data_IF_675737289198
#
_entry.id   IF_675737289198
#
_cell.length_a   1.000
_cell.length_b   1.000
_cell.length_c   1.000
_cell.angle_alpha   90.00
_cell.angle_beta   90.00
_cell.angle_gamma   90.00
#
_symmetry.space_group_name_H-M   'P 1'
#
loop_
_entity.id
_entity.type
_entity.pdbx_description
1 polymer ?
#
# COMPACT_ATOMS: atom_id res chain seq x y z
N UNK A 1 -12.40 9.26 12.42
CA UNK A 1 -12.80 8.30 11.22
C UNK A 1 -14.05 7.84 11.76
N UNK A 2 -15.34 7.92 10.56
CA UNK A 2 -16.58 7.59 10.79
C UNK A 2 -15.90 6.02 9.93
N UNK A 3 -17.20 5.18 10.98
CA UNK A 3 -17.05 3.81 9.88
C UNK A 3 -17.57 3.68 8.44
N UNK A 4 -18.10 5.12 8.08
CA UNK A 4 -18.46 4.85 6.46
C UNK A 4 -17.19 5.39 5.75
N UNK A 5 -16.25 6.59 6.34
CA UNK A 5 -15.17 6.44 5.91
C UNK A 5 -14.50 5.86 5.54
N UNK A 6 -14.03 4.95 6.51
CA UNK A 6 -13.56 3.64 6.65
C UNK A 6 -13.99 2.73 5.57
N UNK A 7 -15.26 2.07 5.33
CA UNK A 7 -15.84 1.35 4.20
C UNK A 7 -15.82 2.24 2.78
N UNK A 8 -16.34 3.33 2.57
CA UNK A 8 -15.55 4.15 1.30
C UNK A 8 -14.31 3.91 1.10
N UNK A 9 -13.31 4.33 1.72
CA UNK A 9 -12.00 4.33 1.43
C UNK A 9 -11.42 2.97 1.01
N UNK A 10 -11.91 1.68 1.66
CA UNK A 10 -11.70 0.42 1.50
C UNK A 10 -12.20 -0.03 -0.02
N UNK A 11 -13.40 0.39 0.02
CA UNK A 11 -14.08 0.29 -1.73
C UNK A 11 -13.08 1.13 -2.55
N UNK A 12 -13.02 2.14 -2.10
CA UNK A 12 -11.74 2.82 -3.47
C UNK A 12 -10.44 1.95 -3.89
N UNK A 13 -9.79 1.34 -2.89
CA UNK A 13 -8.94 0.84 -2.57
C UNK A 13 -8.93 -0.37 -3.10
N UNK A 14 -10.20 -1.01 -3.49
CA UNK A 14 -10.40 -2.17 -3.63
C UNK A 14 -10.68 -2.30 -5.27
N UNK A 15 -11.43 -0.97 -6.03
CA UNK A 15 -11.67 -0.65 -7.45
C UNK A 15 -10.36 -0.42 -7.52
N UNK A 16 -9.27 0.38 -6.83
CA UNK A 16 -8.23 0.88 -7.51
C UNK A 16 -7.21 -0.52 -7.58
N UNK A 17 -7.36 -1.16 -6.79
CA UNK A 17 -6.34 -2.69 -7.34
C UNK A 17 -7.11 -3.40 -8.31
N UNK A 18 -8.44 -3.47 -8.77
CA UNK A 18 -9.34 -3.75 -9.58
C UNK A 18 -8.85 -3.74 -10.81
N UNK A 19 -8.40 -2.06 -11.09
CA UNK A 19 -7.73 -1.36 -12.26
C UNK A 19 -6.38 -1.70 -12.54
N UNK A 20 -5.59 -2.43 -11.51
CA UNK A 20 -3.87 -2.53 -11.90
C UNK A 20 -4.05 -4.47 -12.25
N UNK A 21 -5.09 -5.08 -11.93
CA UNK A 21 -5.41 -6.37 -11.49
C UNK A 21 -6.47 -6.93 -13.03
N UNK A 22 -5.77 -7.26 -14.34
CA UNK A 22 -6.89 -7.71 -15.33
C UNK A 22 -7.31 -8.92 -15.08
N UNK A 23 -9.15 -8.87 -15.23
CA UNK A 23 -9.67 -10.31 -14.71
C UNK A 23 -8.87 -11.28 -15.84
N UNK A 24 -8.42 -11.20 -16.83
CA UNK A 24 -7.67 -12.69 -17.53
C UNK A 24 -6.73 -12.61 -17.52
N UNK A 25 -5.88 -12.34 -15.87
CA UNK A 25 -5.09 -12.11 -15.77
C UNK A 25 -3.65 -13.39 -15.15
N UNK A 26 -2.64 -14.31 -15.27
CA UNK A 26 -2.00 -15.01 -14.88
C UNK A 26 -2.35 -15.65 -13.20
N UNK A 27 -2.92 -15.49 -12.08
CA UNK A 27 -3.18 -15.04 -11.36
C UNK A 27 -4.58 -14.96 -10.87
N UNK A 28 -5.67 -14.99 -11.50
CA UNK A 28 -6.91 -14.97 -12.08
C UNK A 28 -7.35 -16.41 -10.86
N UNK A 29 -7.37 -17.29 -10.81
CA UNK A 29 -7.52 -18.09 -10.14
C UNK A 29 -7.22 -18.15 -8.40
N UNK A 30 -6.58 -17.08 -8.18
CA UNK A 30 -5.71 -16.72 -6.78
C UNK A 30 -7.02 -16.60 -5.79
N UNK A 31 -7.18 -17.18 -4.33
CA UNK A 31 -8.24 -16.89 -3.75
C UNK A 31 -8.43 -15.49 -3.06
N UNK A 32 -7.07 -14.72 -3.20
CA UNK A 32 -7.19 -13.57 -2.79
C UNK A 32 -8.03 -12.27 -4.08
N UNK A 33 -7.64 -12.94 -5.54
CA UNK A 33 -8.23 -12.13 -6.31
C UNK A 33 -9.64 -12.79 -6.84
N UNK A 34 -9.77 -13.82 -6.20
CA UNK A 34 -11.45 -14.29 -6.21
C UNK A 34 -12.14 -13.55 -5.29
N UNK A 35 -11.21 -13.22 -4.01
CA UNK A 35 -12.25 -12.75 -3.10
C UNK A 35 -12.51 -11.13 -3.14
N UNK A 36 -11.15 -10.45 -3.77
CA UNK A 36 -11.57 -8.53 -4.24
C UNK A 36 -12.11 -8.77 -5.36
N UNK A 37 -12.56 -9.83 -6.16
CA UNK A 37 -13.54 -9.93 -7.39
C UNK A 37 -14.90 -10.21 -6.99
N UNK A 38 -15.28 -10.85 -6.41
CA UNK A 38 -16.20 -11.28 -5.07
C UNK A 38 -16.96 -9.53 -4.36
N UNK A 39 -16.18 -8.90 -3.78
CA UNK A 39 -16.40 -7.77 -2.78
C UNK A 39 -16.77 -6.18 -3.78
N UNK A 40 -16.08 -6.68 -5.11
CA UNK A 40 -15.88 -5.17 -6.03
C UNK A 40 -17.08 -5.58 -6.75
N UNK A 41 -17.60 -7.00 -7.04
CA UNK A 41 -19.25 -6.75 -8.07
C UNK A 41 -20.04 -6.51 -8.47
N UNK A 42 -20.50 -6.30 -6.55
CA UNK A 42 -21.68 -5.81 -6.30
C UNK A 42 -22.33 -4.19 -7.22
N UNK A 43 -21.51 -3.70 -6.57
CA UNK A 43 -21.04 -2.60 -7.37
C UNK A 43 -20.88 -2.09 -8.95
N UNK A 44 -19.37 -2.95 -9.63
CA UNK A 44 -19.19 -3.06 -10.60
C UNK A 44 -20.13 -3.40 -11.95
N UNK A 45 -21.02 -4.38 -11.43
CA UNK A 45 -22.05 -5.21 -12.44
C UNK A 45 -23.04 -4.27 -12.75
N UNK A 46 -23.58 -3.45 -12.01
CA UNK A 46 -25.07 -2.43 -12.87
C UNK A 46 -23.80 -0.88 -13.29
N UNK A 47 -22.66 -0.93 -13.05
CA UNK A 47 -21.52 0.26 -13.97
C UNK A 47 -21.78 -0.23 -15.23
N UNK A 48 -21.25 -1.51 -15.12
CA UNK A 48 -20.61 -2.02 -16.23
C UNK A 48 -22.21 -2.00 -17.55
N UNK A 49 -22.77 -2.27 -17.18
CA UNK A 49 -23.83 -2.46 -17.92
C UNK A 49 -24.72 -1.06 -18.32
N UNK A 50 -24.15 -0.55 -17.79
CA UNK A 50 -24.50 0.94 -18.55
C UNK A 50 -23.36 1.14 -19.26
N UNK A 51 -21.98 1.34 -18.58
CA UNK A 51 -20.76 1.93 -19.55
C UNK A 51 -20.70 0.79 -20.77
N UNK A 52 -20.46 -0.16 -20.53
CA UNK A 52 -20.23 -1.09 -21.17
C UNK A 52 -20.92 -1.82 -21.92
N UNK A 53 -21.61 -1.30 -23.40
CA UNK A 53 -22.34 -1.82 -24.60
C UNK A 53 -21.50 -2.16 -25.70
N UNK A 54 -21.22 -3.66 -25.63
CA UNK A 54 -20.08 -3.74 -26.94
C UNK A 54 -18.85 -3.88 -26.24
N UNK A 55 -17.88 -5.04 -26.17
CA UNK A 55 -16.70 -5.27 -26.04
C UNK A 55 -15.81 -4.42 -26.00
N UNK A 56 -14.77 -4.15 -24.98
CA UNK A 56 -13.51 -3.63 -24.63
C UNK A 56 -12.33 -5.16 -24.06
N UNK A 57 -11.28 -4.83 -24.52
CA UNK A 57 -10.49 -5.78 -23.72
C UNK A 57 -10.20 -5.48 -22.59
N UNK A 58 -10.31 -4.51 -21.83
CA UNK A 58 -10.01 -3.73 -20.83
C UNK A 58 -11.35 -3.33 -19.60
N UNK A 59 -11.58 -3.58 -18.64
CA UNK A 59 -12.71 -3.10 -17.71
C UNK A 59 -12.45 -1.64 -17.03
N UNK A 60 -13.11 -0.89 -17.97
CA UNK A 60 -13.04 0.65 -17.13
C UNK A 60 -14.00 1.01 -16.05
N UNK A 61 -14.73 -0.07 -15.47
CA UNK A 61 -15.56 0.01 -14.36
C UNK A 61 -15.45 0.55 -13.22
N UNK A 62 -13.82 -0.07 -13.08
CA UNK A 62 -13.84 0.33 -11.54
C UNK A 62 -12.87 1.78 -11.31
N UNK A 63 -12.73 2.33 -12.93
CA UNK A 63 -12.35 3.41 -12.55
C UNK A 63 -13.59 4.40 -12.27
N UNK A 64 -14.52 4.50 -13.00
CA UNK A 64 -15.72 5.53 -13.05
C UNK A 64 -16.31 5.15 -11.02
N UNK A 65 -16.12 3.78 -11.13
CA UNK A 65 -16.70 3.72 -9.44
C UNK A 65 -15.59 4.27 -8.12
N UNK A 66 -14.77 4.13 -8.80
CA UNK A 66 -13.89 4.97 -7.46
C UNK A 66 -13.96 6.09 -7.71
N UNK A 67 -14.02 7.04 -9.15
CA UNK A 67 -14.35 8.87 -9.49
C UNK A 67 -16.17 9.16 -8.38
N UNK A 68 -16.95 7.97 -9.00
CA UNK A 68 -18.53 8.44 -8.80
C UNK A 68 -18.36 7.80 -6.46
N UNK A 69 -17.47 7.77 -6.47
CA UNK A 69 -17.02 6.86 -4.83
C UNK A 69 -16.40 8.37 -4.18
N UNK A 70 -15.61 8.89 -5.08
CA UNK A 70 -15.14 10.47 -4.59
C UNK A 70 -15.34 11.12 -4.56
N UNK A 71 -16.16 11.26 -5.37
CA UNK A 71 -17.47 12.64 -5.42
C UNK A 71 -18.36 12.58 -4.30
N UNK A 72 -19.07 10.68 -3.99
CA UNK A 72 -20.09 10.61 -3.34
C UNK A 72 -19.62 10.84 -1.88
N UNK A 73 -18.22 10.43 -1.58
CA UNK A 73 -17.80 10.68 -0.31
C UNK A 73 -17.20 12.18 0.08
N UNK A 74 -16.98 12.62 -0.75
CA UNK A 74 -16.31 13.94 -1.11
C UNK A 74 -17.31 14.95 -0.53
N UNK A 75 -18.49 14.87 -1.28
CA UNK A 75 -19.91 15.73 -1.21
C UNK A 75 -20.41 15.02 -0.03
N UNK A 76 -20.13 14.49 0.58
CA UNK A 76 -20.84 13.72 2.38
C UNK A 76 -19.93 14.46 3.30
N UNK A 77 -19.03 14.27 3.01
CA UNK A 77 -17.52 14.76 3.94
C UNK A 77 -18.05 16.43 4.32
N UNK A 78 -18.27 16.97 3.11
CA UNK A 78 -18.29 18.23 2.77
C UNK A 78 -19.48 18.75 3.76
N UNK A 79 -20.93 17.86 3.49
CA UNK A 79 -21.97 18.11 4.06
C UNK A 79 -21.62 18.04 5.73
N UNK A 80 -20.83 17.24 5.87
CA UNK A 80 -20.94 16.69 7.28
C UNK A 80 -20.43 17.86 8.49
N UNK A 81 -19.16 18.48 7.77
CA UNK A 81 -17.94 19.30 8.17
C UNK A 81 -18.41 20.66 8.60
N UNK A 82 -19.32 21.13 7.19
CA UNK A 82 -19.97 22.14 6.75
C UNK A 82 -19.53 23.33 6.08
N UNK A 83 -18.03 22.17 5.14
CA UNK A 83 -16.93 22.85 4.25
C UNK A 83 -18.11 22.98 2.56
N UNK A 84 -17.12 23.22 2.45
CA UNK A 84 -17.26 23.34 0.72
C UNK A 84 -17.12 22.21 -0.06
N UNK A 85 -18.12 21.87 -0.86
CA UNK A 85 -17.96 20.68 -1.68
C UNK A 85 -16.83 20.23 -2.41
N UNK A 86 -16.33 21.56 -3.32
CA UNK A 86 -14.62 21.14 -3.73
C UNK A 86 -13.81 20.55 -2.51
N UNK A 87 -13.38 21.47 -0.94
CA UNK A 87 -12.62 20.99 -0.15
C UNK A 87 -13.12 19.32 0.00
N UNK A 88 -14.19 18.79 0.38
CA UNK A 88 -14.57 17.66 0.55
C UNK A 88 -14.33 16.88 -0.86
N UNK A 89 -14.22 16.80 -1.93
CA UNK A 89 -14.05 16.43 -2.92
C UNK A 89 -12.13 16.07 -3.38
N UNK A 90 -11.39 17.34 -3.00
CA UNK A 90 -10.28 17.45 -2.56
C UNK A 90 -9.85 16.28 -1.70
N UNK A 91 -10.45 16.17 -0.67
CA UNK A 91 -9.99 15.58 0.25
C UNK A 91 -10.03 14.17 -0.19
N UNK A 92 -11.28 13.84 -0.49
CA UNK A 92 -11.20 12.41 -1.25
C UNK A 92 -10.35 12.16 -2.58
N UNK A 93 -9.89 13.03 -3.46
CA UNK A 93 -9.12 12.71 -4.30
C UNK A 93 -7.62 12.60 -3.63
N UNK A 94 -7.40 13.06 -2.63
CA UNK A 94 -5.92 13.31 -1.67
C UNK A 94 -5.70 11.93 -1.16
N UNK A 95 -6.92 11.07 -0.17
CA UNK A 95 -6.96 10.30 0.36
C UNK A 95 -7.20 8.93 -0.67
N UNK A 96 -7.52 9.03 -1.51
CA UNK A 96 -7.52 8.10 -2.69
C UNK A 96 -6.21 7.49 -3.61
N UNK A 97 -5.84 9.18 -3.75
CA UNK A 97 -4.23 8.84 -3.86
C UNK A 97 -3.22 7.97 -3.21
N UNK A 98 -3.54 8.98 -1.54
CA UNK A 98 -2.70 7.78 -0.33
C UNK A 98 -2.42 6.77 -0.39
N UNK A 99 -4.06 6.54 -0.78
CA UNK A 99 -4.45 4.82 -0.68
C UNK A 99 -3.67 3.99 -1.78
N UNK A 100 -3.74 4.78 -2.66
CA UNK A 100 -3.18 4.08 -4.05
C UNK A 100 -1.63 4.23 -3.98
N UNK A 101 -1.20 4.99 -3.30
CA UNK A 101 0.44 4.97 -3.13
C UNK A 101 0.86 3.99 -1.57
N UNK A 102 -0.04 4.15 -0.99
CA UNK A 102 0.28 3.33 0.25
C UNK A 102 0.75 1.56 -0.33
N UNK A 103 -0.38 1.03 -1.17
CA UNK A 103 -1.01 -0.32 -1.88
C UNK A 103 0.70 -0.41 -2.64
N UNK A 104 0.99 0.58 -3.43
CA UNK A 104 2.66 0.54 -4.53
C UNK A 104 3.43 0.44 -3.72
N UNK A 105 3.76 1.38 -2.70
CA UNK A 105 5.05 0.92 -1.69
C UNK A 105 5.23 -0.01 -0.66
N UNK A 106 4.00 -1.01 -0.64
CA UNK A 106 3.58 -2.06 -0.08
C UNK A 106 4.35 -3.07 -1.12
N UNK A 107 3.57 -2.87 -2.33
CA UNK A 107 4.23 -4.04 -3.11
C UNK A 107 5.82 -3.40 -3.23
N UNK A 108 6.38 -2.57 -3.58
CA UNK A 108 7.58 -1.86 -3.86
C UNK A 108 8.34 -2.39 -2.75
N UNK A 109 8.02 -2.53 -1.65
CA UNK A 109 9.05 -2.60 -0.38
C UNK A 109 9.59 -4.45 -0.18
N UNK A 110 7.87 -4.66 -0.90
CA UNK A 110 8.40 -6.45 -0.59
C UNK A 110 9.10 -6.76 -2.08
N UNK A 111 9.03 -6.17 -3.42
CA UNK A 111 9.98 -6.39 -4.80
C UNK A 111 10.94 -5.94 -4.37
N UNK A 112 11.47 -4.87 -3.29
CA UNK A 112 13.11 -4.73 -2.75
C UNK A 112 13.43 -6.20 -1.60
N UNK A 113 12.19 -6.52 -0.90
CA UNK A 113 12.39 -7.81 -0.07
C UNK A 113 12.58 -9.02 -0.80
N UNK A 114 12.44 -9.17 -2.31
CA UNK A 114 12.93 -10.57 -2.99
C UNK A 114 14.08 -10.07 -3.68
N UNK A 115 14.39 -8.70 -3.68
CA UNK A 115 15.79 -8.42 -4.36
C UNK A 115 17.19 -8.59 -3.54
N UNK A 116 16.66 -8.46 -2.32
CA UNK A 116 18.08 -8.90 -1.21
C UNK A 116 17.81 -10.26 -0.67
N UNK A 117 17.61 -11.04 -1.30
CA UNK A 117 17.92 -12.68 -1.31
C UNK A 117 17.04 -13.07 -0.16
N UNK A 118 15.45 -12.99 -0.50
CA UNK A 118 14.44 -14.17 0.49
C UNK A 118 14.57 -15.23 -0.08
N UNK A 119 14.18 -16.47 0.32
CA UNK A 119 13.88 -17.87 -0.40
C UNK A 119 12.52 -18.05 -0.97
N UNK A 120 11.49 -17.10 -0.52
CA UNK A 120 10.11 -17.01 -1.29
C UNK A 120 10.21 -15.99 -2.63
N UNK A 121 11.49 -15.61 -2.98
CA UNK A 121 11.74 -14.68 -4.44
C UNK A 121 11.12 -15.24 -5.63
N UNK A 122 10.57 -17.14 -5.53
CA UNK A 122 10.02 -17.65 -6.63
C UNK A 122 8.52 -17.50 -5.91
N UNK A 123 7.92 -17.64 -5.20
CA UNK A 123 6.27 -17.69 -4.74
C UNK A 123 5.86 -16.92 -5.63
N UNK A 124 4.22 -17.47 -5.38
CA UNK A 124 3.11 -17.05 -6.25
C UNK A 124 2.57 -15.75 -6.27
N UNK A 125 3.23 -15.05 -4.35
CA UNK A 125 2.82 -13.79 -4.01
C UNK A 125 4.17 -12.70 -4.73
N UNK A 126 5.36 -13.28 -4.47
CA UNK A 126 6.54 -12.68 -4.84
C UNK A 126 6.28 -12.73 -6.58
N UNK A 127 6.00 -13.04 -7.52
CA UNK A 127 5.76 -12.96 -9.06
C UNK A 127 4.63 -12.13 -8.80
N UNK A 128 3.39 -12.25 -8.17
CA UNK A 128 2.30 -11.18 -8.29
C UNK A 128 2.78 -10.04 -7.86
N UNK A 129 3.78 -9.48 -6.95
CA UNK A 129 4.05 -8.31 -6.51
C UNK A 129 5.18 -7.86 -7.39
N UNK A 130 6.32 -8.59 -8.13
CA UNK A 130 7.14 -8.01 -9.42
C UNK A 130 6.23 -7.94 -10.38
N UNK A 131 4.98 -8.58 -10.73
CA UNK A 131 4.33 -8.26 -12.16
C UNK A 131 3.64 -6.98 -11.96
N UNK A 132 2.81 -6.86 -10.71
CA UNK A 132 2.25 -5.99 -10.51
C UNK A 132 2.80 -4.44 -10.41
N UNK A 133 4.25 -4.66 -9.79
CA UNK A 133 4.86 -3.34 -9.70
C UNK A 133 6.23 -2.99 -11.31
N UNK A 134 6.19 -4.00 -12.06
CA UNK A 134 7.00 -4.01 -13.29
C UNK A 134 6.54 -2.75 -14.19
N UNK A 135 5.37 -2.47 -13.96
CA UNK A 135 5.03 -1.05 -15.30
C UNK A 135 5.29 0.26 -14.75
N UNK A 136 5.72 0.19 -12.70
CA UNK A 136 6.10 1.48 -12.33
C UNK A 136 7.83 1.81 -12.37
N UNK A 137 7.96 0.32 -11.98
CA UNK A 137 9.29 0.44 -11.86
C UNK A 137 10.11 -0.06 -12.97
N UNK A 138 9.54 -0.22 -14.16
CA UNK A 138 10.30 -0.21 -15.59
C UNK A 138 10.93 1.29 -15.92
N UNK A 139 10.34 2.08 -15.80
CA UNK A 139 11.11 3.60 -15.89
C UNK A 139 12.18 3.97 -15.10
N UNK A 140 12.01 3.62 -14.12
CA UNK A 140 12.64 3.98 -12.60
C UNK A 140 14.14 3.32 -13.21
N UNK A 141 14.28 2.23 -13.38
CA UNK A 141 14.66 0.86 -13.72
C UNK A 141 16.03 1.39 -14.64
N UNK A 142 14.86 1.84 -16.36
CA UNK A 142 15.93 2.90 -17.04
C UNK A 142 16.90 3.29 -16.61
N UNK A 143 16.55 4.46 -15.53
CA UNK A 143 17.52 5.20 -14.85
C UNK A 143 18.54 4.29 -14.16
N UNK A 144 18.07 4.00 -13.51
CA UNK A 144 18.55 3.30 -11.88
C UNK A 144 18.67 1.76 -12.36
N UNK A 145 19.76 0.92 -13.39
CA UNK A 145 19.35 -0.24 -13.67
C UNK A 145 19.87 -1.06 -12.74
N UNK A 146 19.42 -2.14 -12.08
CA UNK A 146 19.31 -2.79 -10.81
C UNK A 146 20.99 -3.94 -11.30
N UNK A 147 21.95 -4.12 -10.20
CA UNK A 147 23.09 -4.80 -10.41
C UNK A 147 22.29 -6.47 -10.23
N UNK A 148 23.05 -7.12 -11.19
CA UNK A 148 23.03 -8.54 -11.78
C UNK A 148 23.07 -8.97 -10.55
N UNK A 149 23.86 -8.49 -9.46
CA UNK A 149 23.93 -9.10 -8.34
C UNK A 149 23.98 -8.22 -7.05
N UNK A 150 22.84 -8.38 -6.23
CA UNK A 150 22.62 -7.23 -4.58
C UNK A 150 21.21 -6.87 -5.11
N UNK A 151 21.08 -5.99 -4.32
CA UNK A 151 19.37 -5.20 -3.85
C UNK A 151 19.34 -4.45 -5.06
N UNK A 152 17.89 -4.62 -5.75
CA UNK A 152 17.86 -3.66 -6.68
C UNK A 152 17.12 -2.63 -6.01
N UNK A 153 17.62 -1.39 -6.26
CA UNK A 153 17.51 0.02 -5.54
C UNK A 153 16.24 0.75 -6.86
N UNK A 154 15.63 0.01 -7.29
CA UNK A 154 14.35 0.74 -8.04
C UNK A 154 13.41 1.06 -7.29
N UNK A 155 13.03 -0.23 -6.38
CA UNK A 155 11.59 -0.36 -5.52
C UNK A 155 11.70 0.98 -4.19
N UNK A 156 12.67 0.82 -3.72
CA UNK A 156 12.70 2.26 -2.95
C UNK A 156 13.04 3.32 -3.73
N UNK A 157 13.44 3.66 -4.92
CA UNK A 157 13.36 5.12 -5.37
C UNK A 157 12.08 5.55 -5.96
N UNK A 158 11.24 4.39 -6.08
CA UNK A 158 10.12 4.03 -6.24
C UNK A 158 8.61 4.79 -5.45
N UNK A 159 9.03 4.22 -4.18
CA UNK A 159 8.48 4.30 -2.78
C UNK A 159 8.81 6.27 -2.15
N UNK A 160 9.96 6.74 -2.52
CA UNK A 160 10.50 8.08 -2.27
C UNK A 160 10.08 8.70 -3.70
N UNK A 161 9.74 8.16 -4.72
CA UNK A 161 9.10 9.33 -5.48
C UNK A 161 7.77 9.57 -5.54
N UNK A 162 6.80 8.14 -5.15
CA UNK A 162 5.40 8.37 -5.05
C UNK A 162 4.80 9.29 -3.48
N UNK A 163 5.63 9.18 -2.46
CA UNK A 163 5.47 9.81 -1.56
C UNK A 163 6.19 11.55 -1.72
N UNK A 164 7.29 11.78 -2.37
CA UNK A 164 7.43 13.41 -3.05
C UNK A 164 6.04 13.43 -3.89
N UNK A 165 5.51 13.00 -5.22
CA UNK A 165 4.63 13.29 -5.82
C UNK A 165 3.22 13.51 -4.84
N UNK A 166 2.88 12.58 -3.85
CA UNK A 166 1.39 13.16 -2.96
C UNK A 166 1.99 14.22 -2.55
N UNK A 167 3.05 14.51 -2.00
CA UNK A 167 3.95 15.87 -1.12
C UNK A 167 3.46 16.62 -2.38
N UNK A 168 3.72 17.07 -3.60
CA UNK A 168 3.27 17.86 -4.95
C UNK A 168 1.94 17.97 -5.12
N UNK A 169 1.34 16.94 -4.83
CA UNK A 169 -0.06 17.19 -5.06
C UNK A 169 -0.81 17.92 -3.81
N UNK A 170 -0.33 17.52 -2.75
CA UNK A 170 -0.78 17.73 -1.39
C UNK A 170 -0.49 19.21 -1.19
N UNK A 171 0.85 19.82 -1.69
CA UNK A 171 1.17 21.50 -1.80
C UNK A 171 0.06 22.36 -2.81
N UNK A 172 -0.51 21.64 -3.91
CA UNK A 172 -0.62 22.31 -5.12
C UNK A 172 -2.12 22.21 -4.45
N UNK A 173 -2.87 21.33 -3.81
CA UNK A 173 -4.43 21.33 -3.24
C UNK A 173 -4.57 21.96 -1.81
N UNK A 174 -3.75 22.71 -1.26
CA UNK A 174 -3.95 22.99 0.03
C UNK A 174 -3.48 24.86 -0.64
N UNK A 175 -2.94 25.18 -1.67
CA UNK A 175 -3.15 26.38 -2.40
C UNK A 175 -4.20 27.20 -2.95
N UNK A 176 -4.93 26.05 -3.49
CA UNK A 176 -6.40 26.37 -4.17
C UNK A 176 -7.85 25.75 -3.04
N UNK A 177 -7.70 25.59 -2.07
CA UNK A 177 -8.95 25.28 -1.13
C UNK A 177 -8.95 26.21 -0.33
N UNK A 178 -10.18 26.74 -0.22
CA UNK A 178 -10.65 28.45 0.85
C UNK A 178 -9.84 27.75 2.44
N UNK A 179 -10.40 26.69 2.62
CA UNK A 179 -10.79 25.94 4.01
C UNK A 179 -9.49 25.85 4.68
N UNK A 180 -8.63 25.06 3.57
CA UNK A 180 -6.95 24.94 3.52
C UNK A 180 -5.72 26.32 4.32
N UNK A 181 -5.00 26.21 4.89
CA UNK A 181 -3.74 26.90 5.30
C UNK A 181 -2.74 26.32 4.77
N UNK A 182 -2.37 27.58 3.06
CA UNK A 182 -0.76 26.88 1.99
C UNK A 182 -0.08 25.79 3.08
N UNK A 183 0.46 24.96 2.64
CA UNK A 183 1.69 24.80 3.33
C UNK A 183 2.78 24.56 2.20
N UNK A 184 4.14 25.33 3.03
CA UNK A 184 5.16 25.35 1.83
C UNK A 184 5.23 23.70 1.07
N UNK A 185 5.92 24.23 0.11
CA UNK A 185 6.06 22.98 -0.76
C UNK A 185 6.91 21.71 -0.09
N UNK A 186 8.23 22.45 0.13
CA UNK A 186 9.09 21.61 1.28
C UNK A 186 8.38 20.65 2.33
N UNK A 187 7.26 21.27 3.07
CA UNK A 187 7.02 20.37 4.16
C UNK A 187 5.62 19.72 4.09
N UNK A 188 5.06 19.95 2.73
CA UNK A 188 4.08 19.17 2.22
C UNK A 188 4.79 17.78 1.32
N UNK A 189 6.15 17.84 1.07
CA UNK A 189 6.86 16.62 1.04
C UNK A 189 7.05 15.81 1.99
N UNK A 190 7.59 16.81 2.72
CA UNK A 190 8.09 16.38 3.91
C UNK A 190 7.00 15.23 4.79
N UNK A 191 5.25 15.92 4.89
CA UNK A 191 4.96 15.24 5.74
C UNK A 191 4.46 13.90 4.94
N UNK A 192 4.32 14.13 3.91
CA UNK A 192 3.52 13.43 2.86
C UNK A 192 4.91 11.67 2.81
N UNK A 193 6.15 12.24 2.72
CA UNK A 193 7.11 10.63 3.06
C UNK A 193 6.98 10.65 4.48
N UNK A 194 6.97 11.22 5.70
CA UNK A 194 6.51 10.71 6.89
C UNK A 194 5.67 9.77 7.26
N UNK A 195 4.58 10.41 6.10
CA UNK A 195 3.22 9.84 6.33
C UNK A 195 3.45 8.19 5.72
N UNK A 196 3.92 7.84 4.57
CA UNK A 196 4.06 6.95 4.18
C UNK A 196 5.25 6.16 4.79
N UNK A 197 6.36 6.47 5.28
CA UNK A 197 7.58 5.98 6.33
C UNK A 197 6.63 5.37 7.35
N UNK A 198 5.37 6.20 8.06
CA UNK A 198 4.56 5.24 9.57
C UNK A 198 3.49 4.30 8.75
N UNK A 199 3.04 4.47 7.81
CA UNK A 199 2.20 3.38 7.12
C UNK A 199 3.19 2.37 7.12
N UNK A 200 4.07 2.23 6.41
CA UNK A 200 5.29 1.02 5.98
C UNK A 200 5.77 0.72 7.39
N UNK A 201 5.60 1.27 8.50
CA UNK A 201 6.23 0.86 9.82
C UNK A 201 5.04 0.20 9.88
N UNK A 202 3.67 0.58 10.15
CA UNK A 202 2.92 0.06 10.63
C UNK A 202 2.31 -1.39 9.82
N UNK A 203 2.79 -2.00 8.33
CA UNK A 203 2.13 -2.78 8.02
C UNK A 203 3.54 -4.08 8.27
N UNK A 204 4.34 -3.45 8.62
CA UNK A 204 5.62 -3.99 8.89
C UNK A 204 5.17 -4.95 10.72
N UNK A 205 4.90 -4.19 11.17
CA UNK A 205 4.49 -4.52 12.69
C UNK A 205 2.46 -5.21 12.39
N UNK A 206 2.54 -5.15 11.49
CA UNK A 206 1.20 -6.23 11.88
C UNK A 206 1.35 -7.58 11.21
N UNK A 207 2.10 -7.42 10.14
CA UNK A 207 2.89 -8.49 9.73
C UNK A 207 3.10 -9.05 10.16
N UNK A 208 4.37 -8.88 11.49
CA UNK A 208 5.35 -9.31 12.26
C UNK A 208 4.57 -10.11 13.41
N UNK A 209 3.39 -9.40 13.91
CA UNK A 209 2.71 -9.39 14.74
C UNK A 209 1.83 -10.80 14.38
N UNK A 210 1.00 -10.42 12.92
CA UNK A 210 0.69 -11.65 12.72
C UNK A 210 1.57 -12.78 12.08
N UNK A 211 2.56 -12.93 11.80
CA UNK A 211 3.29 -14.06 12.19
C UNK A 211 3.70 -14.96 13.45
N UNK A 212 3.95 -14.04 14.34
CA UNK A 212 4.02 -14.56 15.44
C UNK A 212 2.94 -15.21 16.14
N UNK A 213 1.83 -14.19 15.89
CA UNK A 213 0.75 -15.26 16.24
C UNK A 213 0.22 -16.39 15.42
N UNK A 214 0.43 -16.73 14.33
CA UNK A 214 0.21 -17.99 13.67
C UNK A 214 0.97 -18.95 13.83
N UNK A 215 2.34 -18.73 14.15
CA UNK A 215 3.24 -19.62 14.60
C UNK A 215 2.75 -20.64 15.36
N UNK A 216 1.96 -19.79 16.60
CA UNK A 216 1.69 -20.92 17.50
C UNK A 216 0.90 -22.10 16.73
N UNK A 217 0.18 -22.26 15.74
CA UNK A 217 -0.75 -23.12 15.10
C UNK A 217 -0.19 -23.51 13.90
N UNK A 218 1.43 -23.64 13.66
CA UNK A 218 2.06 -24.45 12.97
C UNK A 218 1.39 -24.43 11.30
N UNK A 219 1.13 -23.17 11.09
CA UNK A 219 0.43 -23.28 9.45
C UNK A 219 1.68 -23.44 8.26
N UNK A 220 1.10 -23.95 7.36
CA UNK A 220 1.50 -24.34 5.84
C UNK A 220 2.14 -23.51 5.38
N UNK A 221 3.68 -23.90 5.32
CA UNK A 221 4.07 -22.78 4.62
C UNK A 221 4.16 -22.54 3.12
N UNK A 222 3.74 -23.51 2.44
CA UNK A 222 3.18 -23.58 1.29
C UNK A 222 2.38 -22.78 0.86
N UNK A 223 1.14 -22.20 1.50
CA UNK A 223 0.54 -21.30 1.49
C UNK A 223 0.55 -19.58 1.38
N UNK A 224 0.26 -19.63 0.51
CA UNK A 224 0.26 -18.14 -0.21
C UNK A 224 0.32 -16.44 1.09
N UNK A 225 -0.81 -16.79 1.94
CA UNK A 225 -0.60 -15.85 2.77
C UNK A 225 0.70 -15.77 4.01
N UNK A 226 1.08 -16.91 4.12
CA UNK A 226 2.01 -17.00 5.07
C UNK A 226 3.03 -16.85 4.41
N UNK A 227 3.29 -17.05 2.99
CA UNK A 227 4.93 -16.87 2.40
C UNK A 227 4.98 -15.34 2.17
N UNK A 228 3.83 -14.70 1.71
CA UNK A 228 3.94 -13.14 2.21
C UNK A 228 4.07 -12.40 3.62
N UNK A 229 3.89 -13.50 4.75
CA UNK A 229 4.53 -12.88 6.22
C UNK A 229 5.47 -13.31 6.36
N UNK A 230 6.29 -14.30 5.88
CA UNK A 230 7.41 -14.45 5.86
C UNK A 230 7.80 -13.47 4.85
N UNK A 231 8.03 -13.04 4.04
CA UNK A 231 8.12 -12.31 3.03
C UNK A 231 8.55 -10.82 3.42
N UNK A 232 7.91 -10.49 4.31
CA UNK A 232 8.09 -8.99 5.05
C UNK A 232 8.75 -9.49 5.87
N UNK A 233 8.78 -10.39 6.83
CA UNK A 233 8.99 -9.95 8.46
C UNK A 233 10.77 -10.77 8.05
N UNK A 234 10.79 -11.64 7.84
CA UNK A 234 12.33 -12.56 7.53
C UNK A 234 13.61 -11.54 7.30
N UNK A 235 13.19 -10.27 6.87
CA UNK A 235 14.29 -9.03 6.69
C UNK A 235 14.29 -8.44 7.90
N UNK A 236 13.82 -8.46 8.55
CA UNK A 236 13.60 -7.52 9.88
C UNK A 236 13.93 -8.84 11.36
N UNK A 237 13.02 -9.78 10.88
CA UNK A 237 13.70 -10.92 12.10
C UNK A 237 15.07 -11.40 12.05
N UNK A 238 15.04 -12.35 10.82
CA UNK A 238 16.10 -12.91 10.51
C UNK A 238 17.47 -12.29 11.26
N UNK A 239 17.96 -10.90 11.36
CA UNK A 239 19.24 -10.22 11.67
C UNK A 239 19.32 -10.52 13.09
N UNK A 240 17.75 -10.39 13.73
CA UNK A 240 17.57 -10.29 14.62
C UNK A 240 17.76 -11.89 15.65
N UNK A 241 17.26 -12.97 14.86
CA UNK A 241 17.38 -13.75 15.25
C UNK A 241 18.65 -14.63 15.51
N UNK A 242 19.60 -14.36 14.18
CA UNK A 242 21.14 -14.15 14.45
C UNK A 242 21.75 -13.51 15.87
N UNK A 243 21.34 -12.98 16.39
CA UNK A 243 22.16 -12.14 17.55
C UNK A 243 21.27 -12.42 18.83
N UNK A 244 19.87 -13.29 18.67
CA UNK A 244 19.18 -13.54 19.73
C UNK A 244 20.05 -15.31 20.49
N UNK A 245 20.12 -15.66 21.67
CA UNK A 245 21.08 -16.94 22.03
C UNK A 245 19.55 -17.69 21.77
N UNK A 246 19.82 -18.95 21.14
CA UNK A 246 19.14 -19.91 20.77
C UNK A 246 18.68 -20.37 22.04
N UNK A 247 18.87 -20.60 23.10
CA UNK A 247 18.95 -21.68 24.16
C UNK A 247 17.73 -22.01 24.53
N UNK A 248 16.60 -20.50 24.27
CA UNK A 248 15.07 -20.21 24.79
C UNK A 248 14.23 -21.00 24.33
N UNK A 249 14.21 -21.92 23.27
CA UNK A 249 13.30 -22.62 22.54
C UNK A 249 12.18 -22.08 22.37
N UNK A 250 12.01 -20.64 22.58
CA UNK A 250 11.30 -19.89 22.13
C UNK A 250 11.40 -18.76 21.43
N UNK A 251 11.21 -18.45 20.12
CA UNK A 251 11.80 -17.29 19.33
C UNK A 251 10.76 -16.23 19.86
N UNK A 252 11.42 -15.21 20.88
CA UNK A 252 11.39 -14.00 21.03
C UNK A 252 11.55 -12.64 19.98
N UNK A 253 12.81 -12.84 18.87
CA UNK A 253 12.79 -12.27 18.11
C UNK A 253 11.25 -10.91 17.49
N UNK A 254 10.24 -11.80 17.45
CA UNK A 254 9.18 -10.94 17.12
C UNK A 254 8.85 -9.84 18.18
N UNK A 255 9.08 -10.16 19.04
CA UNK A 255 8.84 -8.93 20.06
C UNK A 255 9.81 -8.13 20.03
N UNK A 256 11.02 -8.35 19.96
CA UNK A 256 12.15 -7.39 19.75
C UNK A 256 11.90 -6.73 18.65
N UNK A 257 11.06 -7.34 17.39
CA UNK A 257 11.49 -6.36 16.12
C UNK A 257 10.09 -5.17 16.41
N UNK A 258 8.92 -6.27 17.02
CA UNK A 258 7.59 -4.98 17.29
C UNK A 258 8.53 -3.72 18.29
N UNK A 259 9.15 -4.29 19.66
CA UNK A 259 9.39 -2.79 20.57
C UNK A 259 10.28 -2.09 19.45
N UNK A 260 11.59 -2.88 18.76
CA UNK A 260 12.25 -1.47 17.86
C UNK A 260 11.32 -0.92 16.58
N UNK A 261 10.14 -0.94 15.92
CA UNK A 261 9.40 -0.27 15.50
C UNK A 261 8.60 0.57 16.32
N UNK A 262 8.09 0.19 17.49
CA UNK A 262 7.27 1.28 17.89
C UNK A 262 8.37 2.05 18.61
N UNK A 263 9.45 1.85 19.02
CA UNK A 263 10.68 2.97 18.96
C UNK A 263 10.79 4.20 17.87
N UNK A 264 11.00 3.53 16.59
CA UNK A 264 11.24 4.61 15.64
C UNK A 264 10.00 5.27 15.57
N UNK A 265 8.95 4.75 15.89
CA UNK A 265 7.93 5.47 15.23
C UNK A 265 7.21 6.59 16.18
N UNK A 266 7.41 6.20 17.65
CA UNK A 266 7.17 7.41 18.67
C UNK A 266 8.13 8.27 18.87
N UNK A 267 9.71 7.85 18.49
CA UNK A 267 10.84 8.47 18.81
C UNK A 267 11.27 9.69 17.54
N UNK A 268 11.35 8.77 16.84
CA UNK A 268 12.26 8.96 15.69
C UNK A 268 11.08 9.73 14.46
N UNK A 269 10.02 9.31 13.97
CA UNK A 269 9.33 9.81 13.44
C UNK A 269 8.72 11.22 13.67
N UNK A 270 7.88 12.06 14.45
CA UNK A 270 8.07 13.00 15.20
C UNK A 270 9.66 14.25 14.78
N UNK A 271 10.26 13.56 15.29
CA UNK A 271 11.71 14.44 14.93
C UNK A 271 11.70 14.33 13.56
N UNK A 272 11.24 13.91 12.79
CA UNK A 272 11.51 14.51 11.56
C UNK A 272 10.49 15.21 10.65
N UNK A 273 9.32 15.63 11.88
CA UNK A 273 8.48 16.63 11.49
C UNK A 273 8.84 18.14 12.22
N UNK A 274 10.10 18.33 13.18
CA UNK A 274 10.10 19.17 13.89
C UNK A 274 11.44 19.90 12.85
N UNK A 275 11.77 19.34 12.05
CA UNK A 275 12.90 19.80 11.02
C UNK A 275 12.38 20.89 10.02
#
# INVERSE_FOLDING_TARGET
>A
MTWLDMVLTGYMAAFGLRLLLPSAGPFSDSPILRGLYAATEPVLRPIRRIVMRGEPRTDWSPLIAVLLLMVLRGGLSAALSGESASTGVAGSVLDATRVAIYVLSVLFLGVFFISIDTPFGYSQIGHMMYTLSSPFLAPIRLLFPGKRRGADPAPLLGIVLLGGGHGLLLFEFSAYLPDMSPLPMGQSILLSLVDLLDTLLDVLFVVILVRALVSWFNPDPSTPMFQALILYSDPILAPIQRIMPSNIGIDFSPLVAILVLLFFQSSVLPLLLRI
#
